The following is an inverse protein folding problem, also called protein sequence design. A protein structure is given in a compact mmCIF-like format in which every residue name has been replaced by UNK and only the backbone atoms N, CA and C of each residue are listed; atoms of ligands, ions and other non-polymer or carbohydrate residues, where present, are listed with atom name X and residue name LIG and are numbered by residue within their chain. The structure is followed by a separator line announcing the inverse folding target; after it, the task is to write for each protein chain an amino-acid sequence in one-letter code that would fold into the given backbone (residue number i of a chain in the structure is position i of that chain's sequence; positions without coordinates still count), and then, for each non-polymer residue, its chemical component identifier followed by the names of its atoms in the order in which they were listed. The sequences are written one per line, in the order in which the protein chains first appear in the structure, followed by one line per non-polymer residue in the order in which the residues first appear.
data_IF_115633171943
#
_entry.id   IF_115633171943
#
_cell.length_a   1.000
_cell.length_b   1.000
_cell.length_c   1.000
_cell.angle_alpha   90.00
_cell.angle_beta   90.00
_cell.angle_gamma   90.00
#
_symmetry.space_group_name_H-M   'P 1'
#
loop_
_entity.id
_entity.type
_entity.pdbx_description
1 polymer ?
#
# COMPACT_ATOMS: atom_id res chain seq x y z
N UNK A 1 -16.12 24.37 -14.73
CA UNK A 1 -16.20 22.90 -14.87
C UNK A 1 -17.23 22.43 -13.40
N UNK A 2 -18.03 21.32 -13.55
CA UNK A 2 -18.79 21.11 -12.18
C UNK A 2 -19.04 19.55 -12.27
N UNK A 3 -18.55 18.75 -11.14
CA UNK A 3 -19.32 17.18 -11.26
C UNK A 3 -20.33 16.88 -11.23
N UNK A 4 -20.69 16.00 -12.74
CA UNK A 4 -22.35 15.72 -13.25
C UNK A 4 -22.57 14.16 -12.94
N UNK A 5 -21.39 13.43 -12.70
CA UNK A 5 -21.67 12.08 -11.99
C UNK A 5 -20.22 11.83 -11.45
N UNK A 6 -20.66 10.60 -10.44
CA UNK A 6 -19.62 9.69 -9.62
C UNK A 6 -20.20 8.61 -9.42
N UNK A 7 -19.03 7.57 -9.52
CA UNK A 7 -19.37 6.36 -9.99
C UNK A 7 -18.55 5.45 -8.97
N UNK A 8 -18.56 4.52 -8.49
CA UNK A 8 -17.90 3.35 -7.77
C UNK A 8 -18.43 1.86 -8.20
N UNK A 9 -17.22 1.55 -8.67
CA UNK A 9 -17.32 0.45 -8.79
C UNK A 9 -16.50 -0.53 -8.52
N UNK A 10 -17.05 -2.01 -7.88
CA UNK A 10 -16.25 -2.61 -6.69
C UNK A 10 -15.02 -4.54 -8.34
N UNK A 11 -14.11 -3.61 -7.70
CA UNK A 11 -13.45 -4.64 -8.62
C UNK A 11 -12.77 -5.66 -8.38
N UNK A 12 -13.46 -7.34 -8.82
CA UNK A 12 -12.42 -8.19 -8.31
C UNK A 12 -11.54 -9.02 -9.40
N UNK A 13 -10.69 -8.84 -9.57
CA UNK A 13 -9.51 -9.32 -10.56
C UNK A 13 -9.04 -10.55 -9.56
N UNK A 14 -8.68 -12.28 -10.66
CA UNK A 14 -8.29 -13.03 -9.51
C UNK A 14 -6.63 -12.89 -9.97
N UNK A 15 -6.21 -13.53 -8.87
CA UNK A 15 -4.45 -13.91 -8.98
C UNK A 15 -4.26 -14.72 -9.70
N UNK A 16 -3.25 -14.80 -10.48
CA UNK A 16 -2.52 -16.67 -10.90
C UNK A 16 -2.19 -17.26 -9.72
N UNK A 17 -1.92 -16.67 -8.63
CA UNK A 17 -1.77 -17.70 -7.43
C UNK A 17 -2.22 -17.17 -6.40
N UNK A 18 -2.80 -18.30 -4.67
CA UNK A 18 -3.40 -17.60 -4.22
C UNK A 18 -1.83 -16.62 -3.36
N UNK A 19 -2.50 -15.84 -2.64
CA UNK A 19 -0.86 -15.20 -1.96
C UNK A 19 -1.46 -15.01 -0.46
N UNK A 20 -0.40 -15.07 0.53
CA UNK A 20 -0.77 -15.15 1.93
C UNK A 20 0.35 -13.93 2.41
N UNK A 21 -0.61 -12.65 2.48
CA UNK A 21 0.32 -11.72 2.83
C UNK A 21 0.34 -11.84 4.68
N UNK A 22 1.57 -11.42 5.14
CA UNK A 22 2.28 -11.35 6.47
C UNK A 22 1.11 -10.32 7.43
N UNK A 23 0.43 -9.00 6.92
CA UNK A 23 0.08 -8.26 7.76
C UNK A 23 -1.36 -8.31 7.95
N UNK A 24 -1.70 -10.13 7.48
CA UNK A 24 -2.96 -10.70 7.69
C UNK A 24 -2.72 -11.99 8.25
N UNK A 25 -1.86 -12.81 8.74
CA UNK A 25 -1.59 -14.16 8.72
C UNK A 25 -2.74 -15.01 8.65
N UNK A 26 -2.84 -16.16 8.09
CA UNK A 26 -4.08 -16.94 8.35
C UNK A 26 -4.98 -16.82 6.96
N UNK A 27 -5.14 -15.84 6.11
CA UNK A 27 -6.33 -15.06 5.33
C UNK A 27 -5.28 -15.35 3.92
N UNK A 28 -5.58 -16.14 3.19
CA UNK A 28 -5.18 -16.45 1.92
C UNK A 28 -6.15 -15.31 1.01
N UNK A 29 -5.12 -14.50 -0.05
CA UNK A 29 -5.72 -14.07 -1.51
C UNK A 29 -6.16 -14.54 -2.65
N UNK A 30 -7.23 -14.83 -2.80
CA UNK A 30 -7.43 -14.93 -4.11
C UNK A 30 -7.40 -14.22 -4.92
N UNK A 31 -8.17 -13.30 -4.97
CA UNK A 31 -7.84 -11.92 -5.99
C UNK A 31 -7.61 -10.70 -5.22
N UNK A 32 -7.61 -9.59 -6.25
CA UNK A 32 -7.13 -8.34 -6.16
C UNK A 32 -8.53 -7.74 -6.12
N UNK A 33 -9.03 -6.96 -4.80
CA UNK A 33 -10.02 -6.30 -4.92
C UNK A 33 -9.76 -5.19 -4.21
N UNK A 34 -10.49 -4.11 -5.40
CA UNK A 34 -10.87 -2.48 -5.16
C UNK A 34 -12.08 -1.95 -5.55
N UNK A 35 -11.79 -1.16 -5.04
CA UNK A 35 -13.06 0.35 -5.95
C UNK A 35 -12.33 1.04 -6.55
N UNK A 36 -12.97 1.05 -7.66
CA UNK A 36 -12.65 2.05 -8.37
C UNK A 36 -13.16 3.10 -8.65
N UNK A 37 -13.16 4.28 -8.30
CA UNK A 37 -13.76 5.60 -8.87
C UNK A 37 -13.75 6.19 -9.90
N UNK A 38 -14.74 6.64 -10.37
CA UNK A 38 -15.17 7.44 -11.89
C UNK A 38 -16.18 9.18 -11.49
N UNK A 39 -15.07 10.00 -11.48
CA UNK A 39 -15.67 11.19 -11.85
C UNK A 39 -16.21 11.68 -12.81
N UNK A 40 -17.01 12.10 -13.79
CA UNK A 40 -17.43 12.55 -15.00
C UNK A 40 -17.76 14.30 -14.58
N UNK A 41 -16.89 15.31 -15.49
CA UNK A 41 -17.59 16.61 -15.59
C UNK A 41 -18.42 16.99 -16.42
N UNK A 42 -19.17 18.15 -16.27
CA UNK A 42 -20.50 18.71 -17.02
C UNK A 42 -19.24 19.24 -18.52
N UNK A 43 -18.10 19.41 -18.85
CA UNK A 43 -17.37 19.09 -19.86
C UNK A 43 -16.77 18.31 -20.84
N UNK A 44 -17.20 17.03 -19.77
CA UNK A 44 -16.85 15.40 -20.49
C UNK A 44 -15.69 15.10 -19.69
N UNK A 45 -14.71 15.63 -19.19
CA UNK A 45 -13.42 15.54 -18.26
C UNK A 45 -13.50 14.12 -17.30
N UNK A 46 -12.86 13.35 -17.53
CA UNK A 46 -13.46 11.70 -16.39
C UNK A 46 -12.02 11.87 -15.78
N UNK A 47 -12.21 11.79 -14.52
CA UNK A 47 -10.76 11.54 -13.52
C UNK A 47 -10.93 10.17 -12.99
N UNK A 48 -10.57 9.19 -12.62
CA UNK A 48 -9.94 8.01 -12.27
C UNK A 48 -9.26 7.80 -11.18
N UNK A 49 -9.69 7.23 -9.47
CA UNK A 49 -8.47 6.56 -8.46
C UNK A 49 -9.01 5.10 -8.48
N UNK A 50 -8.75 4.76 -7.20
CA UNK A 50 -8.71 3.24 -7.12
C UNK A 50 -8.33 3.63 -5.70
N UNK A 51 -9.39 2.54 -4.61
CA UNK A 51 -9.36 2.65 -3.10
C UNK A 51 -9.50 1.23 -2.77
N UNK A 52 -9.41 1.21 -1.30
CA UNK A 52 -9.64 -0.44 -0.73
C UNK A 52 -11.17 -0.63 -1.29
N UNK A 53 -11.15 -1.87 -1.15
CA UNK A 53 -12.68 -2.74 -1.42
C UNK A 53 -13.16 -2.29 -0.36
N UNK A 54 -14.44 -2.07 -1.17
CA UNK A 54 -15.83 -1.29 -0.11
C UNK A 54 -16.62 -3.10 0.10
N UNK A 55 -17.06 -3.80 0.35
CA UNK A 55 -18.09 -4.63 0.65
C UNK A 55 -19.37 -4.79 0.58
N UNK A 56 -20.33 -5.28 0.12
CA UNK A 56 -21.50 -5.27 0.01
C UNK A 56 -22.42 -4.35 1.22
N UNK A 57 -21.71 -4.34 2.51
CA UNK A 57 -22.55 -3.81 3.36
C UNK A 57 -22.07 -2.11 3.23
N UNK A 58 -21.33 -1.41 2.03
CA UNK A 58 -21.50 -0.31 1.75
C UNK A 58 -21.91 -0.22 0.10
N UNK A 59 -23.14 -0.40 0.17
CA UNK A 59 -23.65 -0.66 -1.11
C UNK A 59 -24.64 0.58 -0.60
N UNK A 60 -24.71 1.40 -2.00
CA UNK A 60 -25.01 2.63 -1.81
C UNK A 60 -24.53 4.06 -1.22
N UNK A 61 -23.36 3.75 -0.99
CA UNK A 61 -22.13 4.72 -0.11
C UNK A 61 -22.02 5.80 -1.30
N UNK A 62 -22.30 5.56 -2.91
CA UNK A 62 -21.71 6.08 -4.06
C UNK A 62 -22.88 7.24 -3.84
N UNK A 63 -23.98 6.41 -4.14
CA UNK A 63 -25.23 7.87 -3.95
C UNK A 63 -25.22 8.75 -2.82
N UNK A 64 -24.56 8.57 -1.89
CA UNK A 64 -24.74 9.46 -0.22
C UNK A 64 -23.27 10.08 -0.37
N UNK A 65 -22.30 9.65 -1.13
CA UNK A 65 -20.91 10.55 -1.36
C UNK A 65 -20.87 11.23 -2.80
N UNK A 66 -22.02 10.92 -3.26
CA UNK A 66 -22.55 11.70 -4.75
C UNK A 66 -23.29 13.25 -4.30
N UNK A 67 -23.92 13.52 -3.24
CA UNK A 67 -24.97 14.50 -2.66
C UNK A 67 -23.76 15.27 -2.11
N UNK A 68 -22.36 14.65 -2.10
CA UNK A 68 -22.05 15.77 -1.14
C UNK A 68 -20.61 16.81 -1.86
N UNK A 69 -20.55 15.60 -3.38
CA UNK A 69 -19.07 15.97 -4.63
C UNK A 69 -20.65 16.52 -6.14
N UNK A 70 -22.00 16.47 -5.65
CA UNK A 70 -21.83 16.63 -7.15
C UNK A 70 -22.01 18.32 -7.48
N UNK A 71 -21.90 18.81 -8.62
CA UNK A 71 -21.63 19.91 -8.92
C UNK A 71 -20.81 20.93 -8.30
N UNK A 72 -19.73 20.63 -7.49
CA UNK A 72 -18.71 20.81 -6.91
C UNK A 72 -17.35 20.87 -8.46
N UNK A 73 -16.28 22.03 -7.89
CA UNK A 73 -15.36 22.57 -9.10
C UNK A 73 -14.37 20.59 -8.82
N UNK A 74 -13.86 20.00 -9.58
CA UNK A 74 -13.08 19.05 -9.15
C UNK A 74 -11.68 19.75 -9.41
N UNK A 75 -11.39 20.93 -9.69
CA UNK A 75 -10.17 21.63 -10.14
C UNK A 75 -9.91 22.29 -8.70
N UNK A 76 -10.84 22.92 -7.84
CA UNK A 76 -11.14 23.42 -6.69
C UNK A 76 -10.16 22.46 -5.52
N UNK A 77 -8.49 21.76 -5.85
CA UNK A 77 -8.52 20.75 -4.67
C UNK A 77 -9.10 21.11 -2.93
N UNK A 78 -8.63 22.53 -2.98
CA UNK A 78 -9.11 22.86 -1.47
C UNK A 78 -10.59 22.44 -1.03
N UNK A 79 -11.23 22.96 -2.07
CA UNK A 79 -12.75 22.89 -1.31
C UNK A 79 -13.62 21.10 -1.54
N UNK A 80 -12.62 20.53 -2.54
CA UNK A 80 -12.81 18.83 -2.09
C UNK A 80 -12.53 18.29 -1.17
N UNK A 81 -11.45 18.62 -0.93
CA UNK A 81 -10.81 18.38 0.49
C UNK A 81 -11.67 18.46 1.99
N UNK A 82 -12.07 19.63 1.36
CA UNK A 82 -13.16 19.91 2.89
C UNK A 82 -14.56 19.52 2.91
N UNK A 83 -15.30 18.85 1.84
CA UNK A 83 -16.27 18.75 1.36
C UNK A 83 -16.07 16.89 2.20
N UNK A 84 -14.61 16.27 1.21
CA UNK A 84 -14.43 14.79 2.09
C UNK A 84 -13.92 14.47 3.40
N UNK A 85 -13.41 15.74 3.99
CA UNK A 85 -13.29 15.76 5.29
C UNK A 85 -14.88 15.74 6.19
N UNK A 86 -15.70 16.60 5.32
CA UNK A 86 -17.12 16.70 5.85
C UNK A 86 -17.97 14.83 6.12
N UNK A 87 -17.22 14.43 4.62
CA UNK A 87 -18.35 13.08 4.36
C UNK A 87 -17.15 12.03 5.15
N UNK A 88 -15.94 12.87 5.75
CA UNK A 88 -15.53 11.30 6.53
C UNK A 88 -16.06 11.04 7.92
N UNK A 89 -17.02 11.94 8.35
CA UNK A 89 -17.79 11.77 9.70
C UNK A 89 -18.70 10.45 9.74
N UNK A 90 -19.10 9.70 8.30
CA UNK A 90 -19.48 8.73 7.69
C UNK A 90 -18.61 7.12 7.89
N UNK A 91 -17.58 7.66 8.52
CA UNK A 91 -16.65 6.82 9.33
C UNK A 91 -15.86 5.48 7.79
N UNK A 92 -16.04 6.41 6.49
CA UNK A 92 -15.35 5.87 5.62
C UNK A 92 -14.01 6.70 5.24
N UNK A 93 -13.11 5.86 4.59
CA UNK A 93 -11.53 6.37 4.46
C UNK A 93 -12.25 7.07 2.93
N UNK A 94 -12.61 8.27 2.92
CA UNK A 94 -12.79 8.85 1.48
C UNK A 94 -11.59 9.64 0.52
N UNK A 95 -10.28 9.42 1.30
CA UNK A 95 -9.44 10.40 0.79
C UNK A 95 -9.08 9.57 -0.61
N UNK A 96 -9.35 8.39 -1.18
CA UNK A 96 -9.32 8.11 -2.21
C UNK A 96 -9.65 8.99 -3.67
N UNK A 97 -10.44 9.59 -3.46
CA UNK A 97 -11.62 10.51 -4.17
C UNK A 97 -10.34 11.30 -5.02
N UNK A 98 -10.06 12.20 -3.97
CA UNK A 98 -9.38 13.61 -3.97
C UNK A 98 -8.33 12.71 -5.23
N UNK A 99 -7.45 11.88 -5.52
CA UNK A 99 -6.70 11.88 -6.62
C UNK A 99 -7.35 11.54 -7.96
N UNK A 100 -8.93 11.21 -7.92
CA UNK A 100 -9.83 11.62 -9.49
C UNK A 100 -9.97 13.04 -9.56
N UNK A 101 -10.04 13.91 -8.72
CA UNK A 101 -9.92 15.48 -9.27
C UNK A 101 -8.71 15.56 -9.51
N UNK A 102 -7.67 15.43 -9.12
CA UNK A 102 -6.10 15.67 -9.58
C UNK A 102 -5.97 14.91 -10.96
N UNK A 103 -6.62 14.39 -11.44
CA UNK A 103 -6.68 13.50 -12.57
C UNK A 103 -6.95 14.51 -13.88
N UNK A 104 -8.43 14.85 -13.34
CA UNK A 104 -9.32 15.53 -14.12
C UNK A 104 -8.56 17.02 -14.11
N UNK A 105 -7.61 17.52 -12.86
CA UNK A 105 -6.77 18.76 -13.02
C UNK A 105 -5.87 18.85 -14.12
N UNK A 106 -4.91 17.27 -14.04
CA UNK A 106 -4.10 17.29 -15.04
C UNK A 106 -4.42 16.81 -16.28
N UNK A 107 -5.60 16.16 -16.85
CA UNK A 107 -6.05 16.23 -18.25
C UNK A 107 -6.45 17.42 -18.78
N UNK A 108 -7.27 18.55 -17.75
CA UNK A 108 -7.60 19.47 -18.50
C UNK A 108 -6.64 20.39 -18.60
N UNK A 109 -5.31 20.58 -17.71
CA UNK A 109 -4.08 21.77 -17.26
C UNK A 109 -3.31 20.65 -18.87
N UNK A 110 -3.34 19.64 -19.33
CA UNK A 110 -2.56 18.89 -20.33
C UNK A 110 -1.29 18.39 -19.46
N UNK A 111 -1.10 18.37 -18.56
CA UNK A 111 0.59 18.16 -17.49
C UNK A 111 -0.10 16.95 -16.50
N UNK A 112 0.92 15.86 -16.58
CA UNK A 112 0.91 15.22 -15.34
C UNK A 112 0.78 16.19 -13.86
N UNK A 113 0.17 15.29 -12.93
CA UNK A 113 0.02 15.61 -12.06
C UNK A 113 1.36 15.79 -11.03
N UNK A 114 2.45 15.23 -11.51
CA UNK A 114 3.72 15.99 -10.39
C UNK A 114 4.21 17.33 -10.69
N UNK A 115 3.99 17.65 -12.30
CA UNK A 115 4.44 19.03 -12.48
C UNK A 115 3.12 20.19 -12.21
N UNK A 116 1.94 19.31 -11.76
CA UNK A 116 0.91 20.69 -11.13
C UNK A 116 1.67 20.68 -9.72
N UNK A 117 2.29 19.88 -8.96
CA UNK A 117 2.62 19.90 -7.48
C UNK A 117 4.21 20.35 -7.76
N UNK A 118 4.53 21.31 -8.82
CA UNK A 118 5.61 21.64 -9.06
C UNK A 118 6.85 20.63 -8.72
N UNK A 119 6.68 19.21 -9.34
CA UNK A 119 7.38 18.41 -8.83
C UNK A 119 8.13 18.17 -10.63
N UNK A 120 9.33 17.75 -10.76
CA UNK A 120 9.91 17.24 -12.07
C UNK A 120 10.55 15.68 -12.23
N UNK A 121 10.09 15.46 -13.62
CA UNK A 121 10.53 13.88 -14.22
C UNK A 121 12.09 14.05 -13.66
N UNK A 122 12.10 12.27 -12.82
CA UNK A 122 13.43 11.84 -12.81
C UNK A 122 12.70 10.66 -12.51
N UNK A 123 14.19 9.42 -12.67
CA UNK A 123 14.38 8.03 -12.27
C UNK A 123 13.76 8.15 -10.57
N UNK A 124 13.59 7.30 -10.53
CA UNK A 124 12.98 7.07 -8.61
C UNK A 124 13.59 5.68 -8.35
N UNK A 125 14.34 5.47 -7.60
CA UNK A 125 14.83 4.55 -7.44
C UNK A 125 13.80 3.49 -6.71
N UNK A 126 13.50 2.23 -7.19
CA UNK A 126 12.73 1.17 -6.61
C UNK A 126 13.03 -0.22 -6.06
N UNK A 127 12.23 -0.78 -5.00
CA UNK A 127 12.82 -1.85 -4.17
C UNK A 127 11.75 -2.74 -4.50
N UNK A 128 12.51 -4.24 -4.37
CA UNK A 128 11.33 -5.53 -4.64
C UNK A 128 10.84 -5.20 -3.42
N UNK A 129 9.65 -5.45 -3.33
CA UNK A 129 8.68 -5.44 -1.99
C UNK A 129 7.75 -6.98 -1.66
N UNK A 130 8.71 -7.89 -0.87
CA UNK A 130 8.17 -9.21 -0.82
C UNK A 130 7.02 -8.84 0.27
N UNK A 131 6.18 -10.32 -0.09
CA UNK A 131 4.66 -9.82 0.33
C UNK A 131 4.31 -10.95 1.46
N UNK A 132 5.06 -12.28 1.40
CA UNK A 132 4.46 -13.26 1.84
C UNK A 132 6.04 -13.97 2.71
N UNK A 133 5.90 -14.70 3.67
CA UNK A 133 6.66 -15.43 4.71
C UNK A 133 7.06 -16.58 3.38
N UNK A 134 8.64 -17.09 3.42
CA UNK A 134 8.97 -18.04 2.60
C UNK A 134 10.54 -18.51 3.77
N UNK A 135 10.76 -19.85 3.38
CA UNK A 135 11.68 -20.18 4.21
C UNK A 135 13.27 -19.09 3.73
N UNK A 136 14.11 -18.85 4.45
CA UNK A 136 15.19 -18.02 4.07
C UNK A 136 15.63 -18.27 2.94
N UNK A 137 16.57 -19.64 2.36
CA UNK A 137 17.27 -20.60 1.49
C UNK A 137 16.26 -19.58 -0.12
N UNK A 138 15.20 -20.30 0.23
CA UNK A 138 13.92 -20.01 -0.90
C UNK A 138 13.99 -18.00 -1.08
N UNK A 139 14.37 -17.57 -0.26
CA UNK A 139 13.98 -16.20 -0.38
C UNK A 139 15.23 -15.41 -0.86
N UNK A 140 16.51 -16.28 -0.26
CA UNK A 140 17.93 -15.60 -1.53
C UNK A 140 17.47 -16.02 -2.83
N UNK A 141 17.20 -17.81 -3.44
CA UNK A 141 17.07 -17.55 -4.51
C UNK A 141 15.58 -16.46 -5.52
N UNK A 142 14.29 -16.27 -4.54
CA UNK A 142 13.91 -15.44 -5.08
C UNK A 142 14.20 -13.82 -5.52
N UNK A 143 15.25 -13.11 -4.51
CA UNK A 143 16.19 -11.96 -4.42
C UNK A 143 16.91 -12.28 -5.37
N UNK A 144 17.73 -13.38 -5.59
CA UNK A 144 18.66 -13.16 -6.66
C UNK A 144 17.79 -13.23 -8.16
N UNK A 145 16.87 -13.32 -8.25
CA UNK A 145 16.19 -13.73 -9.60
C UNK A 145 15.78 -12.31 -10.24
N UNK A 146 15.34 -11.45 -8.71
CA UNK A 146 14.77 -10.39 -8.56
C UNK A 146 16.21 -9.32 -9.19
N UNK A 147 16.78 -9.72 -8.28
CA UNK A 147 18.54 -9.21 -8.76
C UNK A 147 18.74 -8.95 -10.17
N UNK A 148 18.85 -10.24 -10.57
CA UNK A 148 18.83 -10.08 -12.65
C UNK A 148 17.71 -9.68 -13.45
N UNK A 149 16.83 -9.11 -12.58
CA UNK A 149 16.00 -8.11 -13.30
C UNK A 149 16.32 -6.98 -13.02
N UNK A 150 17.56 -6.21 -12.38
CA UNK A 150 17.86 -4.92 -12.04
C UNK A 150 17.20 -4.38 -10.75
N UNK A 151 16.72 -5.26 -9.70
CA UNK A 151 16.50 -4.14 -8.57
C UNK A 151 17.61 -4.33 -7.93
N UNK A 152 17.97 -3.60 -7.04
CA UNK A 152 19.31 -3.16 -6.30
C UNK A 152 18.91 -2.78 -4.99
N UNK A 153 17.80 -2.94 -4.40
CA UNK A 153 17.23 -3.33 -3.07
C UNK A 153 15.92 -3.93 -2.83
N UNK A 154 15.94 -4.95 -1.66
CA UNK A 154 14.66 -5.67 -1.47
C UNK A 154 14.39 -5.38 -0.21
N UNK A 155 13.15 -5.39 -0.04
CA UNK A 155 12.71 -5.49 1.27
C UNK A 155 12.11 -6.81 1.75
N UNK A 156 12.77 -7.23 3.05
CA UNK A 156 12.22 -8.46 3.72
C UNK A 156 10.74 -8.75 3.93
N UNK A 157 10.62 -9.56 4.57
CA UNK A 157 9.09 -10.06 5.83
C UNK A 157 9.67 -10.69 7.04
N UNK A 158 9.32 -10.67 8.26
CA UNK A 158 9.77 -11.65 8.97
C UNK A 158 8.62 -11.22 9.88
N UNK A 159 7.88 -12.41 10.66
CA UNK A 159 7.05 -12.76 11.12
C UNK A 159 6.60 -14.37 11.91
N UNK A 160 8.04 -14.78 12.50
CA UNK A 160 8.00 -15.57 12.98
C UNK A 160 7.56 -15.68 14.78
N UNK A 161 6.89 -16.56 15.05
CA UNK A 161 6.79 -16.99 16.60
C UNK A 161 7.76 -16.93 17.55
N UNK A 162 8.87 -17.27 16.91
CA UNK A 162 10.14 -17.02 18.06
C UNK A 162 11.01 -16.36 16.98
N UNK A 163 11.60 -15.45 18.27
CA UNK A 163 12.64 -13.90 17.38
C UNK A 163 13.63 -14.66 16.79
N UNK A 164 14.49 -15.49 17.19
CA UNK A 164 15.42 -16.60 16.50
C UNK A 164 15.63 -17.00 15.42
N UNK A 165 14.27 -16.92 14.77
CA UNK A 165 14.13 -17.28 13.38
C UNK A 165 13.83 -16.39 12.97
N UNK A 166 13.05 -15.44 13.46
CA UNK A 166 12.95 -13.59 12.21
C UNK A 166 15.29 -13.21 12.21
N UNK A 167 16.10 -13.38 13.02
CA UNK A 167 17.21 -12.94 12.92
C UNK A 167 17.83 -14.23 12.64
N UNK A 168 17.11 -14.99 12.02
CA UNK A 168 17.83 -16.68 11.53
C UNK A 168 17.78 -16.25 9.98
N UNK A 169 16.19 -15.74 9.47
CA UNK A 169 16.05 -15.39 8.29
C UNK A 169 17.01 -14.51 7.52
N UNK A 170 17.11 -12.98 8.39
CA UNK A 170 17.67 -11.86 8.13
C UNK A 170 19.34 -12.34 7.71
N UNK A 171 20.01 -13.06 8.20
CA UNK A 171 21.49 -13.37 8.44
C UNK A 171 21.76 -14.58 7.59
N UNK A 172 20.91 -15.42 7.11
CA UNK A 172 20.77 -16.12 6.03
C UNK A 172 20.39 -15.64 4.58
N UNK A 173 19.67 -14.51 4.76
CA UNK A 173 19.64 -14.33 3.20
C UNK A 173 20.56 -13.01 2.93
N UNK A 174 21.04 -12.20 3.85
CA UNK A 174 21.99 -11.52 3.96
C UNK A 174 23.57 -12.33 3.37
N UNK A 175 23.76 -13.25 4.05
CA UNK A 175 24.57 -14.29 3.99
C UNK A 175 24.66 -14.68 2.06
N UNK A 176 23.15 -14.82 1.64
CA UNK A 176 22.67 -15.37 -0.02
C UNK A 176 23.17 -14.35 -1.12
N UNK A 177 22.65 -13.56 -0.77
CA UNK A 177 22.97 -12.29 -1.37
C UNK A 177 24.15 -12.00 -1.61
N UNK A 178 24.49 -11.24 -0.45
CA UNK A 178 25.57 -10.79 -0.13
C UNK A 178 25.76 -9.32 -0.23
N UNK A 179 26.26 -8.03 -0.53
CA UNK A 179 26.58 -6.85 -0.62
C UNK A 179 25.98 -6.69 -2.04
N UNK A 180 25.23 -7.64 -2.98
CA UNK A 180 24.72 -7.58 -4.19
C UNK A 180 23.73 -6.82 -4.21
N UNK A 181 22.51 -6.71 -3.33
CA UNK A 181 21.20 -6.17 -2.89
C UNK A 181 21.44 -5.22 -1.26
N UNK A 182 20.84 -4.21 -1.42
CA UNK A 182 20.36 -3.58 -0.20
C UNK A 182 18.89 -4.24 0.62
N UNK A 183 19.20 -4.62 1.82
CA UNK A 183 18.09 -4.78 2.65
C UNK A 183 17.59 -4.14 3.32
N UNK A 184 15.91 -4.03 3.03
CA UNK A 184 15.45 -3.90 4.37
C UNK A 184 14.60 -4.73 5.11
N UNK A 185 13.89 -4.70 6.02
CA UNK A 185 12.89 -5.22 6.84
C UNK A 185 11.82 -5.05 7.34
N UNK A 186 10.04 -5.60 7.12
CA UNK A 186 9.09 -5.05 7.21
C UNK A 186 8.61 -6.42 8.25
N UNK A 187 8.03 -6.30 9.91
CA UNK A 187 7.84 -6.93 11.00
C UNK A 187 6.46 -6.75 10.88
N UNK A 188 5.64 -5.95 10.31
CA UNK A 188 4.25 -5.64 9.98
C UNK A 188 3.78 -5.49 11.21
N UNK A 189 4.34 -4.72 12.31
CA UNK A 189 3.53 -4.70 13.89
C UNK A 189 2.74 -3.67 14.22
N UNK A 190 2.66 -2.76 12.77
CA UNK A 190 2.46 -1.28 13.07
C UNK A 190 0.87 -1.39 13.24
N UNK A 191 0.23 -2.27 12.77
CA UNK A 191 -1.17 -2.63 12.44
C UNK A 191 -1.41 -4.11 12.31
N UNK A 192 -1.26 -4.99 13.35
CA UNK A 192 -1.03 -6.55 13.51
C UNK A 192 -2.65 -7.02 13.51
N UNK A 193 -2.81 -7.35 12.72
CA UNK A 193 -4.63 -8.02 12.46
C UNK A 193 -4.29 -9.30 12.83
N UNK A 194 -4.40 -10.18 13.90
CA UNK A 194 -4.90 -11.42 14.58
C UNK A 194 -5.75 -12.42 14.14
N UNK A 195 -6.99 -11.92 13.81
CA UNK A 195 -8.41 -12.56 14.03
C UNK A 195 -8.23 -13.96 13.43
N UNK A 196 -7.14 -14.23 12.47
CA UNK A 196 -7.43 -15.52 11.71
C UNK A 196 -6.36 -15.99 12.17
N UNK A 197 -5.14 -15.87 12.50
CA UNK A 197 -3.62 -16.77 12.77
C UNK A 197 -3.29 -15.57 14.39
N UNK A 198 -3.15 -16.51 15.56
CA UNK A 198 -2.55 -15.88 16.60
C UNK A 198 -0.71 -15.75 16.40
N UNK A 199 -0.37 -14.60 16.21
CA UNK A 199 1.01 -14.25 16.16
C UNK A 199 1.49 -13.45 17.37
N UNK A 200 2.59 -13.62 18.18
CA UNK A 200 2.83 -12.66 19.09
C UNK A 200 3.31 -10.95 18.58
N UNK A 201 2.34 -10.00 18.93
CA UNK A 201 2.54 -8.70 18.54
C UNK A 201 4.35 -8.95 19.80
N UNK A 202 4.93 -7.50 19.17
CA UNK A 202 6.51 -7.48 19.51
C UNK A 202 6.06 -6.52 20.67
N UNK A 203 7.05 -6.61 21.65
CA UNK A 203 7.12 -5.42 22.43
C UNK A 203 8.68 -4.75 22.20
N UNK A 204 8.50 -3.98 22.99
CA UNK A 204 9.95 -3.36 22.50
C UNK A 204 11.40 -4.17 22.94
N UNK A 205 11.40 -5.06 24.10
CA UNK A 205 12.65 -5.80 24.26
C UNK A 205 12.77 -6.43 23.06
N UNK A 206 11.74 -7.58 22.37
CA UNK A 206 12.16 -8.04 21.06
C UNK A 206 12.17 -6.98 19.95
N UNK A 207 11.61 -5.75 19.59
CA UNK A 207 12.05 -4.82 18.83
C UNK A 207 13.33 -4.03 18.64
N UNK A 208 14.02 -3.72 20.12
CA UNK A 208 14.92 -3.70 20.07
C UNK A 208 16.17 -4.83 19.84
N UNK A 209 16.17 -5.60 20.10
CA UNK A 209 17.37 -7.13 19.82
C UNK A 209 16.81 -7.20 18.36
N UNK A 210 15.69 -7.14 17.58
CA UNK A 210 15.79 -7.36 16.44
C UNK A 210 16.24 -6.17 15.81
N UNK A 211 16.06 -5.16 15.72
CA UNK A 211 16.63 -4.37 15.41
C UNK A 211 18.27 -3.88 15.27
N UNK A 212 18.99 -4.64 16.67
CA UNK A 212 20.39 -4.71 16.43
C UNK A 212 20.80 -6.07 16.02
N UNK A 213 19.87 -7.18 15.16
CA UNK A 213 20.58 -7.91 14.66
C UNK A 213 20.52 -7.20 13.10
N UNK A 214 19.30 -6.74 12.64
CA UNK A 214 19.41 -6.14 11.76
C UNK A 214 20.59 -4.71 11.73
N UNK A 215 21.15 -4.39 12.32
CA UNK A 215 22.21 -3.24 12.09
C UNK A 215 23.58 -4.37 11.73
N UNK A 216 23.56 -4.94 12.85
CA UNK A 216 24.13 -6.10 12.62
C UNK A 216 24.77 -6.67 11.28
N UNK A 217 23.84 -7.20 10.75
CA UNK A 217 23.26 -8.00 8.84
C UNK A 217 23.94 -6.53 8.19
N UNK A 218 23.29 -5.54 8.34
CA UNK A 218 23.64 -4.49 7.41
C UNK A 218 22.44 -3.80 6.67
N UNK A 219 21.53 -3.93 7.66
CA UNK A 219 20.19 -3.41 6.84
C UNK A 219 19.65 -2.01 6.55
N UNK A 220 19.38 -1.43 5.51
CA UNK A 220 19.17 -0.21 5.49
C UNK A 220 18.27 0.58 6.60
N UNK A 221 17.15 -0.27 6.58
CA UNK A 221 16.09 0.02 7.36
C UNK A 221 15.00 -1.09 7.90
N UNK A 222 14.20 -1.23 9.18
CA UNK A 222 13.29 -1.49 10.02
C UNK A 222 12.14 -0.93 10.37
N UNK A 223 11.46 -1.24 9.15
CA UNK A 223 9.60 -1.19 9.31
C UNK A 223 8.59 -1.45 10.22
N UNK A 224 7.77 -1.24 10.58
CA UNK A 224 6.83 -1.33 11.73
C UNK A 224 7.32 -2.72 12.80
N UNK A 225 8.15 -2.09 13.52
CA UNK A 225 8.69 -3.18 14.71
C UNK A 225 7.71 -3.12 15.49
N UNK A 226 6.82 -2.23 15.95
CA UNK A 226 5.98 -2.04 17.23
C UNK A 226 4.59 -1.45 16.57
N UNK A 227 3.74 -1.64 17.34
CA UNK A 227 2.25 -1.04 16.89
C UNK A 227 2.08 0.37 17.25
N UNK A 228 1.16 0.98 16.08
CA UNK A 228 1.25 2.58 15.97
C UNK A 228 0.20 3.56 16.42
N UNK A 229 -0.81 2.54 17.36
CA UNK A 229 -1.14 2.86 18.54
C UNK A 229 -0.84 3.44 19.81
#
# INVERSE_FOLDING_TARGET
MKISAFDLYHVSVPLKKTFWPTWIPGYPQTHNRFTLIRIVTDEGIEGFSAGSAMGKEREGLGDLLGGYLMGADPTDIASIQALLKQAGILGWRNFWIEPACWDILGKKAGKPVYELLGGKARPVEVYCSTGEMHEPEKRVEELLAQKAKGFKTAKLRVKNRELKDDIRHVEVVRKGVGDALRLGVDANQGRLVTIVDKVPAWDLERAAEFARACRDNGLGWLEEPLDSR
#
